data_IF_882928671164
#
_entry.id   IF_882928671164
#
_cell.length_a   1.000
_cell.length_b   1.000
_cell.length_c   1.000
_cell.angle_alpha   90.00
_cell.angle_beta   90.00
_cell.angle_gamma   90.00
#
_symmetry.space_group_name_H-M   'P 1'
#
loop_
_entity.id
_entity.type
_entity.pdbx_description
1 polymer ?
#
# COMPACT_ATOMS: atom_id res chain seq x y z
N UNK A 1 -8.45 5.33 -3.97
CA UNK A 1 -8.32 6.02 -3.10
C UNK A 1 -7.21 5.17 -1.94
N UNK A 2 -6.61 6.00 -1.12
CA UNK A 2 -4.98 5.46 -0.26
C UNK A 2 -5.64 5.25 1.05
N UNK A 3 -5.22 3.59 1.30
CA UNK A 3 -5.43 3.27 2.53
C UNK A 3 -4.34 2.76 3.65
N UNK A 4 -3.88 3.43 4.15
CA UNK A 4 -3.33 3.89 4.83
C UNK A 4 -3.29 3.37 6.62
N UNK A 5 -2.35 2.40 6.87
CA UNK A 5 -2.15 1.14 7.96
C UNK A 5 -3.50 0.45 8.01
N UNK A 6 -3.32 -0.15 9.34
CA UNK A 6 -4.20 -1.99 9.51
C UNK A 6 -5.76 -1.43 9.38
N UNK A 7 -5.89 -0.63 10.18
CA UNK A 7 -7.37 -0.22 10.49
C UNK A 7 -8.19 0.14 8.90
N UNK A 8 -7.85 1.24 8.13
CA UNK A 8 -8.60 1.59 6.87
C UNK A 8 -8.31 0.14 6.11
N UNK A 9 -7.30 -0.41 6.28
CA UNK A 9 -7.50 -1.65 5.22
C UNK A 9 -8.33 -2.88 5.44
N UNK A 10 -8.64 -3.04 7.09
CA UNK A 10 -9.18 -4.06 7.94
C UNK A 10 -11.14 -3.55 7.21
N UNK A 11 -11.35 -2.06 7.17
CA UNK A 11 -12.44 -1.42 6.83
C UNK A 11 -12.54 -2.07 5.54
N UNK A 12 -12.28 -1.72 4.49
CA UNK A 12 -12.48 -1.12 3.20
C UNK A 12 -12.38 -2.78 2.16
N UNK A 13 -11.46 -3.59 2.51
CA UNK A 13 -10.76 -4.59 2.16
C UNK A 13 -11.29 -5.61 2.06
N UNK A 14 -11.88 -6.23 1.33
CA UNK A 14 -13.22 -7.81 1.59
C UNK A 14 -11.78 -8.89 0.83
N UNK A 15 -11.37 -10.32 2.06
CA UNK A 15 -10.88 -11.04 1.95
C UNK A 15 -9.22 -10.91 1.35
N UNK A 16 -8.82 -9.61 2.33
CA UNK A 16 -7.52 -9.32 2.55
C UNK A 16 -6.46 -10.44 3.60
N UNK A 17 -5.14 -10.46 2.71
CA UNK A 17 -4.37 -11.39 3.58
C UNK A 17 -4.20 -11.17 4.86
N UNK A 18 -2.99 -12.00 5.75
CA UNK A 18 -3.35 -12.12 7.32
C UNK A 18 -2.30 -11.01 7.53
N UNK A 19 -1.65 -10.73 6.58
CA UNK A 19 -0.62 -9.69 7.28
C UNK A 19 -0.59 -8.65 6.69
N UNK A 20 -0.01 -7.43 7.32
CA UNK A 20 0.19 -5.85 6.29
C UNK A 20 1.10 -6.28 4.55
N UNK A 21 2.25 -7.03 5.13
CA UNK A 21 3.47 -7.62 3.98
C UNK A 21 2.59 -7.85 2.59
N UNK A 22 1.46 -8.93 2.63
CA UNK A 22 1.08 -10.19 1.92
C UNK A 22 -0.17 -8.87 1.35
N UNK A 23 -0.73 -7.98 2.01
CA UNK A 23 -2.19 -7.03 1.77
C UNK A 23 -1.24 -5.69 0.78
N UNK A 24 -0.15 -5.22 1.15
CA UNK A 24 0.70 -3.96 0.50
C UNK A 24 1.29 -4.75 -0.72
N UNK A 25 1.59 -5.73 -0.99
CA UNK A 25 2.68 -6.55 -1.25
C UNK A 25 1.86 -7.00 -3.35
N UNK A 26 -0.05 -7.44 -2.80
CA UNK A 26 -0.85 -7.79 -3.40
C UNK A 26 -2.13 -6.35 -3.93
N UNK A 27 -1.36 -5.44 -4.12
CA UNK A 27 -2.25 -3.88 -3.93
C UNK A 27 -2.52 -3.94 -5.60
N UNK A 28 -2.28 -4.47 -6.27
CA UNK A 28 -2.84 -4.35 -7.34
C UNK A 28 -4.30 -5.31 -7.57
N UNK A 29 -4.96 -6.16 -6.85
CA UNK A 29 -6.20 -6.50 -6.24
C UNK A 29 -7.21 -5.44 -6.51
N UNK A 30 -6.96 -4.60 -5.83
CA UNK A 30 -7.80 -3.61 -5.71
C UNK A 30 -7.86 -2.27 -6.30
N UNK A 31 -7.03 -1.78 -7.03
CA UNK A 31 -6.72 -1.32 -8.43
C UNK A 31 -7.93 -1.02 -9.29
N UNK A 32 -8.19 -0.22 -9.42
CA UNK A 32 -7.86 1.44 -9.41
C UNK A 32 -8.52 1.89 -7.77
N UNK A 33 -9.47 1.31 -7.55
CA UNK A 33 -10.48 1.60 -6.68
C UNK A 33 -10.15 2.07 -4.88
N UNK A 34 -8.77 0.96 -4.63
CA UNK A 34 -8.11 1.34 -3.27
C UNK A 34 -6.46 0.56 -3.27
N UNK A 35 -5.58 1.76 -2.86
CA UNK A 35 -4.19 1.11 -2.86
C UNK A 35 -3.55 0.88 -1.43
N UNK A 36 -3.50 -0.02 -1.17
CA UNK A 36 -2.91 -0.72 0.70
C UNK A 36 -1.82 -0.11 0.90
N UNK A 37 -1.76 0.75 2.05
CA UNK A 37 -0.27 1.20 2.21
C UNK A 37 -0.09 1.11 3.56
N UNK A 38 1.69 1.42 3.62
CA UNK A 38 2.22 1.17 5.43
C UNK A 38 1.45 2.37 5.89
N UNK A 39 1.85 2.10 7.38
CA UNK A 39 1.13 3.68 8.47
C UNK A 39 3.23 4.20 7.94
N UNK A 40 2.76 5.50 7.47
CA UNK A 40 4.13 6.53 7.43
C UNK A 40 4.43 6.87 8.81
N UNK A 41 5.14 5.54 10.25
CA UNK A 41 5.50 5.68 11.11
C UNK A 41 7.29 5.82 10.77
N UNK A 42 8.48 6.16 11.63
CA UNK A 42 9.46 5.84 11.93
C UNK A 42 9.53 4.22 12.21
N UNK A 43 8.60 3.30 12.75
CA UNK A 43 8.55 2.28 13.34
C UNK A 43 9.05 1.46 11.62
N UNK A 44 7.90 2.03 10.61
CA UNK A 44 8.26 0.84 9.37
C UNK A 44 9.58 1.14 8.63
N UNK A 45 10.53 1.69 9.09
CA UNK A 45 12.02 1.89 8.50
C UNK A 45 12.18 0.74 8.10
N UNK A 46 12.56 -0.30 9.35
CA UNK A 46 13.16 -1.32 9.11
C UNK A 46 12.17 -2.88 7.50
N UNK A 47 10.46 -2.33 7.87
CA UNK A 47 9.94 -3.00 7.11
C UNK A 47 10.51 -2.43 5.58
N UNK A 48 10.31 -1.56 5.31
CA UNK A 48 11.00 -0.51 3.88
C UNK A 48 12.31 -1.16 3.43
N UNK A 49 13.43 -1.04 4.59
CA UNK A 49 14.68 -1.74 4.38
C UNK A 49 14.92 -3.30 3.95
N UNK A 50 13.69 -4.10 4.21
CA UNK A 50 12.97 -5.54 4.46
C UNK A 50 12.11 -5.71 2.58
N UNK A 51 11.53 -4.77 2.42
CA UNK A 51 10.35 -4.83 1.26
C UNK A 51 10.96 -3.37 0.34
N UNK A 52 12.15 -3.96 -0.31
CA UNK A 52 12.61 -2.71 -1.10
C UNK A 52 11.53 -2.67 -2.90
N UNK A 53 10.84 -3.61 -3.07
CA UNK A 53 9.66 -3.63 -3.99
C UNK A 53 8.82 -2.55 -4.01
N UNK A 54 8.54 -2.29 -2.61
CA UNK A 54 7.76 -1.27 -2.16
C UNK A 54 7.73 0.31 -2.87
N UNK A 55 9.01 0.36 -2.97
CA UNK A 55 9.90 1.63 -3.02
C UNK A 55 9.96 1.48 -4.75
N UNK A 56 10.30 0.62 -4.95
CA UNK A 56 10.69 0.73 -6.55
C UNK A 56 9.20 0.01 -7.74
N UNK A 57 8.55 -0.37 -6.91
CA UNK A 57 7.03 -0.92 -7.87
C UNK A 57 5.85 0.17 -7.09
N UNK A 58 5.50 0.10 -6.50
CA UNK A 58 4.10 0.62 -5.57
C UNK A 58 4.20 2.32 -5.39
N UNK A 59 5.56 2.59 -4.91
CA UNK A 59 5.30 4.10 -4.83
C UNK A 59 5.27 5.10 -6.72
N UNK A 60 5.91 4.78 -7.91
CA UNK A 60 6.22 5.29 -8.62
C UNK A 60 4.78 4.76 -9.90
N UNK A 61 3.67 4.05 -9.01
CA UNK A 61 2.62 3.95 -9.55
C UNK A 61 2.06 4.45 -9.14
N UNK A 62 2.07 5.24 -7.52
CA UNK A 62 1.24 6.20 -7.06
C UNK A 62 1.41 7.28 -7.36
N UNK A 63 2.82 8.00 -7.57
CA UNK A 63 3.55 9.18 -8.55
C UNK A 63 2.69 9.34 -9.26
N UNK A 64 2.37 8.35 -10.49
CA UNK A 64 2.04 8.87 -11.88
C UNK A 64 0.67 8.31 -11.56
N UNK A 65 0.03 8.05 -10.95
CA UNK A 65 -1.67 8.21 -10.94
C UNK A 65 -1.58 9.25 -10.08
N UNK A 66 -1.46 9.82 -8.91
CA UNK A 66 -1.56 11.71 -8.48
C UNK A 66 -1.22 12.35 -9.78
N UNK A 67 -0.18 11.97 -10.64
CA UNK A 67 0.34 13.30 -11.46
C UNK A 67 -0.76 13.62 -12.83
N UNK A 68 -1.21 11.89 -12.98
CA UNK A 68 -2.53 12.28 -13.84
C UNK A 68 -3.57 12.33 -13.53
N UNK A 69 -3.74 13.34 -12.29
CA UNK A 69 -5.30 13.83 -11.81
C UNK A 69 -4.69 15.27 -11.82
N UNK A 70 -3.16 15.67 -11.71
CA UNK A 70 -3.39 17.19 -11.76
C UNK A 70 -3.30 17.43 -13.60
#
# INVERSE_FOLDING_TARGET
TLLIGQYSQQYYLTNKPKTLTQTVQQWQDWEPEFIPLPHPSPRNTLWLKKNPWFESEVVPYIQQRVHSML
#
